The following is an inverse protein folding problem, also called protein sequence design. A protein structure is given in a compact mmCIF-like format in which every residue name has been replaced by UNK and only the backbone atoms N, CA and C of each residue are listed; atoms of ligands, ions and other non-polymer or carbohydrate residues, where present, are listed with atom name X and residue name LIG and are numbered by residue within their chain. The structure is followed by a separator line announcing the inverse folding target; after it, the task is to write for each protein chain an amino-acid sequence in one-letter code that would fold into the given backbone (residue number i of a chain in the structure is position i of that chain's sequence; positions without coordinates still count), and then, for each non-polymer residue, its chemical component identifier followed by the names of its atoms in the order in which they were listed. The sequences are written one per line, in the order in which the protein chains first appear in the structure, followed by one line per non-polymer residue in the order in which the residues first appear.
data_IF_807789560048
#
_entry.id   IF_807789560048
#
_cell.length_a   1.000
_cell.length_b   1.000
_cell.length_c   1.000
_cell.angle_alpha   90.00
_cell.angle_beta   90.00
_cell.angle_gamma   90.00
#
_symmetry.space_group_name_H-M   'P 1'
#
loop_
_entity.id
_entity.type
_entity.pdbx_description
1 polymer ?
#
# COMPACT_ATOMS: atom_id res chain seq x y z
N UNK A 1 20.13 20.55 -8.21
CA UNK A 1 19.47 20.06 -8.47
C UNK A 1 19.01 19.86 -6.72
N UNK A 2 18.03 19.32 -6.10
CA UNK A 2 17.68 19.27 -4.95
C UNK A 2 17.16 17.95 -4.68
N UNK A 3 18.20 17.29 -3.79
CA UNK A 3 17.92 15.30 -3.55
C UNK A 3 17.30 15.31 -1.89
N UNK A 4 16.56 14.44 -1.44
CA UNK A 4 15.94 13.96 -0.78
C UNK A 4 16.84 12.29 0.10
N UNK A 5 16.98 12.48 1.01
CA UNK A 5 17.67 11.34 1.23
C UNK A 5 16.47 10.31 2.31
N UNK A 6 16.68 8.87 2.07
CA UNK A 6 15.39 7.85 2.67
C UNK A 6 16.79 7.26 3.34
N UNK A 7 16.34 7.20 5.03
CA UNK A 7 17.35 6.16 5.93
C UNK A 7 16.45 5.15 6.11
N UNK A 8 17.09 3.85 5.36
CA UNK A 8 16.35 2.31 5.04
C UNK A 8 16.79 1.59 6.54
N UNK A 9 17.29 2.30 7.45
CA UNK A 9 17.52 1.51 8.74
C UNK A 9 16.68 2.21 9.70
N UNK A 10 16.07 3.26 9.27
CA UNK A 10 15.10 3.67 10.08
C UNK A 10 14.08 3.12 10.08
N UNK A 11 13.80 3.54 8.57
CA UNK A 11 12.45 2.61 8.27
C UNK A 11 12.36 1.47 8.61
N UNK A 12 13.10 0.37 8.10
CA UNK A 12 13.27 -1.43 9.03
C UNK A 12 12.79 -1.41 10.26
N UNK A 13 13.66 -0.37 11.23
CA UNK A 13 12.94 -0.26 12.43
C UNK A 13 11.79 0.31 13.19
N UNK A 14 11.85 0.76 12.41
CA UNK A 14 10.11 1.42 12.70
C UNK A 14 9.05 0.29 12.48
N UNK A 15 9.40 -0.22 11.08
CA UNK A 15 8.63 -1.60 11.07
C UNK A 15 8.55 -2.40 11.76
N UNK A 16 9.99 -3.00 12.24
CA UNK A 16 9.96 -4.03 13.37
C UNK A 16 9.32 -3.74 14.72
N UNK A 17 9.38 -2.32 14.89
CA UNK A 17 9.20 -1.78 16.31
C UNK A 17 7.48 -2.19 16.23
N UNK A 18 6.69 -1.68 15.24
CA UNK A 18 5.33 -1.83 15.17
C UNK A 18 4.93 -3.35 14.92
N UNK A 19 5.38 -4.14 14.35
CA UNK A 19 5.34 -5.52 14.03
C UNK A 19 5.36 -6.03 15.55
N UNK A 20 6.69 -5.82 16.30
CA UNK A 20 7.06 -6.34 17.54
C UNK A 20 5.16 -5.84 17.88
N UNK A 21 4.93 -4.97 18.35
CA UNK A 21 3.59 -4.12 19.36
C UNK A 21 2.35 -5.18 18.99
N UNK A 22 2.52 -5.51 17.92
CA UNK A 22 1.14 -6.21 16.67
C UNK A 22 0.89 -7.47 17.04
N UNK A 23 2.79 -7.90 17.25
CA UNK A 23 2.89 -9.19 17.14
C UNK A 23 3.28 -10.10 16.06
N UNK A 24 2.86 -9.58 14.70
CA UNK A 24 3.04 -9.97 13.62
C UNK A 24 2.97 -8.83 12.26
N UNK A 25 4.06 -9.08 10.83
CA UNK A 25 3.65 -8.43 10.08
C UNK A 25 2.67 -8.52 9.00
N UNK A 26 2.07 -9.59 9.03
CA UNK A 26 0.84 -10.09 9.00
C UNK A 26 -0.34 -9.42 9.56
N UNK A 27 0.19 -8.61 10.00
CA UNK A 27 -1.01 -7.83 10.70
C UNK A 27 -1.14 -6.32 10.30
N UNK A 28 0.85 -5.77 9.73
CA UNK A 28 0.27 -4.77 9.43
C UNK A 28 -0.30 -4.16 7.35
N UNK A 29 -0.81 -3.69 7.82
CA UNK A 29 -1.23 -2.75 6.64
C UNK A 29 -0.19 -1.40 6.34
N UNK A 30 0.85 -1.33 5.62
CA UNK A 30 1.54 -0.52 5.21
C UNK A 30 0.86 0.85 4.15
N UNK A 31 1.17 2.07 4.65
CA UNK A 31 0.00 3.19 3.31
C UNK A 31 1.20 3.90 2.93
N UNK A 32 1.05 3.26 1.63
CA UNK A 32 1.96 3.69 0.16
C UNK A 32 1.32 4.92 -0.44
N UNK A 33 -0.06 5.65 -0.03
CA UNK A 33 -0.47 6.84 -0.37
C UNK A 33 0.29 8.00 -1.23
N UNK A 34 0.02 8.39 -2.24
CA UNK A 34 1.12 9.84 -2.50
C UNK A 34 2.70 9.22 -2.86
N UNK A 35 2.76 8.60 -3.49
CA UNK A 35 4.02 7.79 -3.27
C UNK A 35 4.85 7.84 -2.16
N UNK A 36 4.05 6.94 -0.85
CA UNK A 36 4.76 6.73 0.33
C UNK A 36 5.23 8.18 0.83
N UNK A 37 3.82 9.17 0.91
CA UNK A 37 3.92 10.17 1.66
C UNK A 37 5.09 11.08 1.12
N UNK A 38 5.57 11.28 -0.06
CA UNK A 38 6.91 11.33 -0.94
C UNK A 38 8.50 10.46 -0.85
N UNK A 39 8.07 9.69 0.39
CA UNK A 39 9.64 8.80 0.46
C UNK A 39 9.55 8.08 -0.53
N UNK A 40 8.44 7.89 -1.83
CA UNK A 40 9.06 6.80 -2.42
C UNK A 40 8.59 5.22 -2.38
N UNK A 41 7.22 5.09 -2.83
CA UNK A 41 6.86 3.75 -2.82
C UNK A 41 7.13 2.80 -3.73
N UNK A 42 7.77 3.07 -5.30
CA UNK A 42 8.86 1.61 -5.68
C UNK A 42 10.32 1.80 -4.92
N UNK A 43 10.63 2.44 -3.78
CA UNK A 43 12.15 2.39 -3.02
C UNK A 43 11.75 1.75 -2.09
N UNK A 44 10.51 2.16 -0.82
CA UNK A 44 10.35 1.57 -0.29
C UNK A 44 9.22 -0.18 0.46
N UNK A 45 8.85 -0.10 -1.20
CA UNK A 45 7.98 -1.82 -1.11
C UNK A 45 8.47 -2.54 -0.83
N UNK A 46 10.10 -2.74 -1.68
CA UNK A 46 10.83 -4.14 -1.71
C UNK A 46 11.30 -4.62 -0.29
N UNK A 47 11.61 -3.20 0.36
CA UNK A 47 11.91 -3.25 1.99
C UNK A 47 10.96 -3.79 2.54
N UNK A 48 9.82 -3.37 2.97
CA UNK A 48 8.47 -3.80 3.78
C UNK A 48 8.11 -5.05 3.25
N UNK A 49 8.31 -5.77 1.38
CA UNK A 49 8.16 -7.62 1.23
C UNK A 49 9.10 -8.01 2.42
N UNK A 50 10.12 -7.70 2.07
CA UNK A 50 11.69 -8.36 2.36
C UNK A 50 10.95 -8.27 4.22
N UNK A 51 10.84 -7.77 4.72
CA UNK A 51 10.44 -7.86 6.07
C UNK A 51 9.31 -8.49 6.87
N UNK A 52 8.27 -9.19 5.49
CA UNK A 52 7.35 -9.92 5.38
C UNK A 52 6.11 -9.08 5.69
N UNK A 53 6.00 -8.05 5.37
CA UNK A 53 4.42 -7.13 4.77
C UNK A 53 3.65 -7.38 3.83
N UNK A 54 2.78 -8.14 4.06
CA UNK A 54 1.71 -8.70 2.83
C UNK A 54 0.37 -8.17 2.74
N UNK A 55 0.36 -7.09 3.40
CA UNK A 55 -0.90 -6.06 2.87
C UNK A 55 -0.34 -4.79 2.44
N UNK A 56 -0.90 -4.13 1.87
CA UNK A 56 -0.06 -2.30 1.57
C UNK A 56 -2.02 -1.68 0.93
N UNK A 57 -1.94 -0.72 1.48
CA UNK A 57 -2.60 0.33 1.05
C UNK A 57 -2.26 1.93 0.47
N UNK A 58 -3.17 2.13 -0.97
CA UNK A 58 -2.82 3.22 -1.52
C UNK A 58 -3.92 3.75 -1.94
N UNK A 59 -3.64 5.08 -2.93
CA UNK A 59 -4.82 6.21 -3.15
C UNK A 59 -5.34 5.86 -4.14
N UNK A 60 -4.88 4.82 -5.40
CA UNK A 60 -5.32 5.07 -6.43
C UNK A 60 -4.76 3.53 -7.49
N UNK A 61 -5.22 2.79 -8.85
CA UNK A 61 -5.02 1.96 -8.96
C UNK A 61 -3.41 2.30 -10.02
N UNK A 62 -3.44 3.72 -10.54
CA UNK A 62 -1.79 3.87 -10.81
C UNK A 62 -0.78 3.58 -10.03
N UNK A 63 -1.48 3.89 -8.56
CA UNK A 63 -0.43 3.70 -7.63
C UNK A 63 -0.12 2.06 -7.07
N UNK A 64 -1.34 1.44 -6.94
CA UNK A 64 -1.35 -0.34 -6.66
C UNK A 64 -0.41 -0.74 -8.26
N UNK A 65 -0.23 -0.50 -9.12
CA UNK A 65 0.35 -1.21 -10.33
C UNK A 65 1.89 -1.21 -10.09
N UNK A 66 2.18 -0.10 -9.80
CA UNK A 66 3.81 0.75 -9.53
C UNK A 66 4.00 -0.37 -8.43
N UNK A 67 3.30 -1.33 -7.62
CA UNK A 67 4.21 -1.95 -6.75
C UNK A 67 3.42 -3.50 -6.58
N UNK A 68 2.43 -3.58 -7.58
CA UNK A 68 1.46 -4.78 -7.60
C UNK A 68 2.65 -6.35 -7.41
N UNK A 69 3.77 -6.10 -7.59
CA UNK A 69 4.87 -7.62 -7.75
C UNK A 69 5.34 -7.83 -6.17
N UNK A 70 4.54 -6.78 -5.18
CA UNK A 70 5.28 -7.33 -4.21
C UNK A 70 4.54 -7.32 -3.16
N UNK A 71 3.46 -7.34 -3.34
CA UNK A 71 2.16 -7.48 -2.29
C UNK A 71 0.80 -8.16 -2.50
N UNK A 72 0.71 -9.35 -1.98
CA UNK A 72 -0.84 -9.88 -2.07
C UNK A 72 -1.92 -9.37 -2.44
N UNK A 73 -1.92 -8.60 -0.94
CA UNK A 73 -3.25 -7.24 -0.74
C UNK A 73 -2.92 -6.17 -1.20
N UNK A 74 -3.93 -5.13 -1.71
CA UNK A 74 -3.80 -4.19 -1.89
C UNK A 74 -4.78 -3.45 -1.83
N UNK A 75 -4.88 -2.66 -0.85
CA UNK A 75 -6.50 -1.78 -0.78
C UNK A 75 -6.01 0.01 -1.32
N UNK A 76 -7.11 -0.28 -2.25
CA UNK A 76 -7.21 0.86 -2.65
C UNK A 76 -8.11 2.15 -1.75
N UNK A 77 -7.61 3.16 -1.53
CA UNK A 77 -8.61 3.99 -0.56
C UNK A 77 -9.63 4.99 -1.43
N UNK A 78 -8.79 5.63 -2.04
CA UNK A 78 -10.12 6.86 -2.83
C UNK A 78 -10.40 6.03 -4.17
N UNK A 79 -10.74 4.67 -4.53
CA UNK A 79 -11.86 4.41 -5.36
C UNK A 79 -13.04 5.00 -5.73
N UNK A 80 -13.30 4.92 -6.69
CA UNK A 80 -14.90 5.42 -6.96
C UNK A 80 -15.07 3.97 -8.14
N UNK A 81 -16.37 3.75 -7.98
CA UNK A 81 -16.67 2.39 -8.61
C UNK A 81 -16.82 3.12 -10.68
N UNK A 82 -16.32 1.94 -11.37
CA UNK A 82 -16.00 2.48 -13.05
C UNK A 82 -16.84 0.90 -13.96
N UNK A 83 -16.78 -0.29 -12.94
CA UNK A 83 -17.11 -1.09 -13.64
C UNK A 83 -16.23 -1.85 -14.57
N UNK A 84 -14.88 -1.44 -14.16
CA UNK A 84 -13.60 -2.11 -14.84
C UNK A 84 -12.41 -2.63 -13.85
N UNK A 85 -12.80 -2.14 -12.96
CA UNK A 85 -12.13 -2.42 -11.51
C UNK A 85 -11.02 -4.05 -11.86
N UNK A 86 -9.70 -4.02 -11.42
CA UNK A 86 -8.88 -5.18 -11.91
C UNK A 86 -9.10 -5.94 -10.52
N UNK A 87 -9.52 -7.16 -10.58
CA UNK A 87 -9.86 -8.17 -9.61
C UNK A 87 -8.73 -8.47 -8.37
N UNK A 88 -7.59 -8.30 -8.68
CA UNK A 88 -6.25 -8.45 -8.35
C UNK A 88 -5.98 -7.25 -7.01
N UNK A 89 -7.01 -6.50 -7.10
CA UNK A 89 -7.04 -4.87 -6.03
C UNK A 89 -8.04 -5.60 -4.55
N UNK A 90 -8.31 -4.64 -3.37
CA UNK A 90 -9.02 -4.52 -3.11
C UNK A 90 -9.57 -2.96 -3.02
N UNK A 91 -10.90 -2.78 -2.97
CA UNK A 91 -11.39 -1.19 -3.15
C UNK A 91 -12.43 -1.16 -2.06
N UNK A 92 -12.20 0.31 -1.52
CA UNK A 92 -12.68 0.78 -0.66
C UNK A 92 -14.07 1.58 -1.08
N UNK A 93 -14.92 1.38 -0.87
CA UNK A 93 -16.37 1.48 -1.48
C UNK A 93 -17.49 2.35 -0.26
N UNK A 94 -17.38 3.47 -0.71
CA UNK A 94 -17.96 4.64 0.57
C UNK A 94 -18.98 5.14 0.62
N UNK A 95 -20.55 4.28 -0.64
CA UNK A 95 -21.14 4.41 -0.61
C UNK A 95 -21.90 3.11 -1.08
N UNK A 96 -22.85 2.36 -0.32
CA UNK A 96 -23.21 1.08 -0.68
C UNK A 96 -24.25 1.31 -1.95
N UNK A 97 -24.62 2.27 -2.73
CA UNK A 97 -25.56 2.96 -3.68
C UNK A 97 -24.04 2.34 -5.20
N UNK A 98 -23.30 2.63 -4.48
CA UNK A 98 -22.55 2.56 -5.82
C UNK A 98 -22.28 0.92 -6.39
N UNK A 99 -22.28 0.06 -5.39
CA UNK A 99 -21.88 -1.23 -5.30
C UNK A 99 -22.50 -1.92 -6.93
N UNK A 100 -23.71 -1.58 -7.47
CA UNK A 100 -24.27 -1.61 -8.72
C UNK A 100 -23.36 -1.22 -9.84
N UNK A 101 -22.37 -0.48 -9.78
CA UNK A 101 -21.35 0.09 -10.71
C UNK A 101 -20.23 -0.59 -10.48
N UNK A 102 -20.05 -1.25 -9.86
CA UNK A 102 -18.62 -1.84 -9.43
C UNK A 102 -19.00 -3.65 -10.14
N UNK A 103 -17.92 -4.29 -10.69
CA UNK A 103 -18.20 -5.60 -11.64
C UNK A 103 -17.49 -6.36 -10.73
#
# INVERSE_FOLDING_TARGET
MSLIKIDQKAYEYNLRHIAKKIGSFQRLICVFKDNAYGHGAKLLAPLAKNLGVSFVAVKSEEEAQEIEEFFENILILSHRPHGNENSRFIYALNDISQVKKYK
#
